data_IF_415613206447
#
_entry.id   IF_415613206447
#
_cell.length_a   1.000
_cell.length_b   1.000
_cell.length_c   1.000
_cell.angle_alpha   90.00
_cell.angle_beta   90.00
_cell.angle_gamma   90.00
#
_symmetry.space_group_name_H-M   'P 1'
#
loop_
_entity.id
_entity.type
_entity.pdbx_description
1 polymer ?
#
# COMPACT_ATOMS: atom_id res chain seq x y z
N UNK A 1 -4.96 0.71 -24.16
CA UNK A 1 -5.07 -0.39 -23.03
C UNK A 1 -6.52 -0.49 -22.28
N UNK A 2 -7.18 -1.04 -21.80
CA UNK A 2 -8.29 -1.25 -21.35
C UNK A 2 -8.84 -1.47 -19.85
N UNK A 3 -9.75 -0.37 -19.79
CA UNK A 3 -10.39 -0.58 -18.21
C UNK A 3 -10.83 -1.98 -17.54
N UNK A 4 -11.24 -2.75 -18.83
CA UNK A 4 -11.50 -4.30 -18.32
C UNK A 4 -10.54 -4.95 -17.57
N UNK A 5 -9.37 -4.50 -18.33
CA UNK A 5 -8.34 -5.40 -17.88
C UNK A 5 -8.26 -4.78 -16.16
N UNK A 6 -7.73 -3.86 -16.04
CA UNK A 6 -7.87 -3.07 -14.91
C UNK A 6 -8.65 -3.68 -13.67
N UNK A 7 -10.14 -3.63 -14.20
CA UNK A 7 -11.38 -4.01 -13.36
C UNK A 7 -11.25 -5.83 -12.58
N UNK A 8 -10.49 -6.36 -13.86
CA UNK A 8 -10.56 -8.26 -13.70
C UNK A 8 -9.67 -7.72 -12.90
N UNK A 9 -8.48 -7.63 -12.32
CA UNK A 9 -7.28 -7.13 -11.84
C UNK A 9 -7.93 -7.18 -10.64
N UNK A 10 -8.35 -5.98 -10.21
CA UNK A 10 -9.12 -5.59 -8.83
C UNK A 10 -10.00 -6.71 -8.03
N UNK A 11 -11.08 -7.04 -9.17
CA UNK A 11 -11.86 -8.17 -8.95
C UNK A 11 -10.98 -9.73 -8.63
N UNK A 12 -9.74 -10.39 -9.46
CA UNK A 12 -8.85 -11.28 -8.36
C UNK A 12 -8.91 -10.98 -7.19
N UNK A 13 -8.38 -9.77 -6.68
CA UNK A 13 -7.59 -9.14 -5.36
C UNK A 13 -9.29 -9.09 -4.46
N UNK A 14 -9.92 -8.75 -4.80
CA UNK A 14 -11.04 -8.87 -3.91
C UNK A 14 -11.32 -10.30 -3.78
N UNK A 15 -11.69 -11.15 -4.80
CA UNK A 15 -11.75 -12.64 -4.13
C UNK A 15 -11.00 -13.41 -3.45
N UNK A 16 -9.94 -12.90 -3.17
CA UNK A 16 -8.60 -13.30 -2.53
C UNK A 16 -9.02 -12.81 -1.00
N UNK A 17 -9.33 -11.67 -0.91
CA UNK A 17 -9.70 -11.08 0.15
C UNK A 17 -11.12 -12.16 0.96
N UNK A 18 -12.00 -12.73 0.38
CA UNK A 18 -13.15 -13.37 0.64
C UNK A 18 -12.81 -14.18 0.45
N UNK A 19 -12.30 -15.32 -0.05
CA UNK A 19 -11.74 -16.70 0.47
C UNK A 19 -11.05 -16.84 1.72
N UNK A 20 -10.29 -15.73 2.22
CA UNK A 20 -9.85 -15.62 3.67
C UNK A 20 -10.78 -14.82 4.68
N UNK A 21 -11.91 -14.83 4.48
CA UNK A 21 -13.07 -14.21 5.27
C UNK A 21 -13.22 -12.55 5.95
N UNK A 22 -12.44 -12.28 4.82
CA UNK A 22 -12.18 -10.11 4.74
C UNK A 22 -13.38 -9.50 4.19
N UNK A 23 -14.17 -8.67 4.54
CA UNK A 23 -14.84 -7.64 3.78
C UNK A 23 -14.22 -7.54 2.80
N UNK A 24 -14.80 -7.71 1.41
CA UNK A 24 -14.53 -8.01 0.01
C UNK A 24 -14.06 -6.42 -0.17
N UNK A 25 -14.35 -5.30 0.40
CA UNK A 25 -14.35 -3.77 0.18
C UNK A 25 -15.26 -3.63 -1.13
N UNK A 26 -15.03 -2.19 -1.78
CA UNK A 26 -15.51 -1.54 -2.40
C UNK A 26 -14.53 -1.66 -3.98
N UNK A 27 -14.91 -1.71 -4.64
CA UNK A 27 -14.33 -1.32 -6.47
C UNK A 27 -14.67 -0.30 -6.82
N UNK A 28 -13.60 0.88 -7.40
CA UNK A 28 -14.21 2.20 -8.11
C UNK A 28 -13.70 2.42 -9.11
N UNK A 29 -14.22 3.07 -10.23
CA UNK A 29 -12.60 3.39 -10.88
C UNK A 29 -12.52 5.16 -10.80
N UNK A 30 -11.42 5.35 -11.26
CA UNK A 30 -10.84 6.89 -11.03
C UNK A 30 -10.38 7.07 -12.16
N UNK A 31 -11.52 7.98 -13.47
CA UNK A 31 -11.80 8.63 -14.53
C UNK A 31 -10.30 9.56 -14.65
N UNK A 32 -9.14 10.15 -13.55
CA UNK A 32 -8.93 11.19 -13.71
C UNK A 32 -7.46 10.20 -14.03
N UNK A 33 -7.37 9.30 -13.02
CA UNK A 33 -6.32 8.48 -12.91
C UNK A 33 -6.26 7.06 -13.60
N UNK A 34 -7.39 7.14 -14.45
CA UNK A 34 -7.80 5.98 -15.39
C UNK A 34 -7.03 4.26 -14.37
N UNK A 35 -7.79 4.04 -13.50
CA UNK A 35 -7.20 3.30 -12.26
C UNK A 35 -8.44 2.65 -11.85
N UNK A 36 -8.38 1.39 -11.99
CA UNK A 36 -9.67 0.93 -10.94
C UNK A 36 -8.43 0.45 -9.42
N UNK A 37 -9.47 0.56 -8.66
CA UNK A 37 -9.33 1.14 -7.31
C UNK A 37 -10.11 0.03 -6.34
N UNK A 38 -9.72 -1.24 -5.99
CA UNK A 38 -10.21 -1.34 -4.44
C UNK A 38 -9.70 -0.91 -3.17
N UNK A 39 -10.51 -0.63 -2.72
CA UNK A 39 -11.01 0.28 -1.03
C UNK A 39 -11.45 -0.80 -0.50
N UNK A 40 -10.63 -1.32 0.45
CA UNK A 40 -11.21 -2.46 1.82
C UNK A 40 -10.75 -1.80 3.51
N UNK A 41 -11.07 -2.68 4.46
CA UNK A 41 -10.36 -2.98 5.59
C UNK A 41 -10.18 -3.68 5.85
N UNK A 42 -8.30 -3.76 6.64
CA UNK A 42 -8.43 -4.89 7.26
C UNK A 42 -7.69 -4.28 8.88
N UNK A 43 -8.33 -5.83 10.11
CA UNK A 43 -7.94 -4.77 11.56
C UNK A 43 -7.93 -3.41 11.83
N UNK A 44 -9.49 -3.09 11.29
CA UNK A 44 -9.33 -1.70 11.48
C UNK A 44 -8.32 -0.48 10.73
N UNK A 45 -7.73 -1.05 9.71
CA UNK A 45 -7.11 -0.25 8.88
C UNK A 45 -7.35 -0.02 7.55
N UNK A 46 -6.93 0.90 6.93
CA UNK A 46 -7.23 0.70 5.68
C UNK A 46 -6.54 0.81 4.21
N UNK A 47 -6.72 -0.21 3.37
CA UNK A 47 -5.79 -0.21 1.97
C UNK A 47 -6.73 0.25 0.93
N UNK A 48 -5.99 0.17 0.25
CA UNK A 48 -6.07 0.85 -1.72
C UNK A 48 -5.52 -0.36 -2.68
N UNK A 49 -5.66 -0.76 -3.41
CA UNK A 49 -5.32 -2.04 -4.34
C UNK A 49 -5.76 -0.98 -5.21
N UNK A 50 -4.62 -0.50 -6.20
CA UNK A 50 -4.44 0.22 -7.50
C UNK A 50 -3.91 -0.53 -8.71
N UNK A 51 -4.86 -0.87 -9.72
CA UNK A 51 -4.74 -1.43 -11.31
C UNK A 51 -4.80 -0.65 -11.81
N UNK A 52 -3.81 0.09 -12.69
CA UNK A 52 -4.02 0.50 -13.98
C UNK A 52 -4.91 -0.02 -15.60
N UNK A 53 -5.26 1.04 -15.59
CA UNK A 53 -5.76 0.30 -17.38
C UNK A 53 -4.77 0.39 -18.34
N UNK A 54 -3.21 1.15 -18.42
CA UNK A 54 -2.28 1.19 -19.14
C UNK A 54 -1.27 0.07 -18.84
N UNK A 55 -1.70 -0.34 -17.46
CA UNK A 55 -0.51 -1.31 -17.48
C UNK A 55 -1.14 -3.04 -16.86
N UNK A 56 -1.74 -3.38 -17.42
CA UNK A 56 -2.15 -5.23 -17.26
C UNK A 56 -1.74 -6.04 -16.51
N UNK A 57 -0.78 -5.91 -16.29
CA UNK A 57 0.68 -6.88 -15.59
C UNK A 57 1.01 -6.13 -14.28
N UNK A 58 0.54 -4.95 -13.96
CA UNK A 58 0.88 -4.20 -12.63
C UNK A 58 -0.38 -4.25 -11.74
N UNK A 59 0.16 -4.52 -10.35
CA UNK A 59 -0.81 -3.72 -9.88
C UNK A 59 -0.15 -3.27 -8.60
N UNK A 60 -0.89 -2.47 -7.22
CA UNK A 60 -0.38 -1.58 -6.27
C UNK A 60 -0.79 -2.12 -5.13
N UNK A 61 -0.66 -2.69 -4.07
CA UNK A 61 -1.10 -2.06 -2.59
C UNK A 61 -0.64 -1.05 -1.74
N UNK A 62 -1.49 -0.70 -1.66
CA UNK A 62 -1.35 0.94 -0.54
C UNK A 62 -1.95 0.59 0.82
N UNK A 63 -0.83 1.30 1.70
CA UNK A 63 -1.49 1.81 2.98
C UNK A 63 -1.42 3.07 2.86
N UNK A 64 -2.25 3.94 2.78
CA UNK A 64 -2.03 5.42 3.01
C UNK A 64 -1.79 6.04 4.41
N UNK A 65 -1.26 7.18 4.55
CA UNK A 65 -1.35 8.13 5.26
C UNK A 65 -1.07 7.61 7.18
N UNK A 66 -0.28 6.56 7.15
CA UNK A 66 0.02 5.78 8.04
C UNK A 66 0.39 6.85 9.55
N UNK A 67 1.00 7.56 8.78
CA UNK A 67 1.74 8.36 9.55
C UNK A 67 2.08 10.11 9.49
N UNK A 68 0.90 11.02 9.96
CA UNK A 68 1.12 12.34 9.64
C UNK A 68 2.12 13.44 9.91
N UNK A 69 2.54 14.39 9.25
CA UNK A 69 3.91 15.00 9.08
C UNK A 69 3.37 16.30 9.46
N UNK A 70 3.78 17.10 10.33
CA UNK A 70 2.93 17.86 10.95
C UNK A 70 4.34 19.21 10.71
N UNK A 71 5.76 18.93 10.03
CA UNK A 71 6.71 20.40 10.22
C UNK A 71 8.12 19.40 9.41
N UNK A 72 8.63 20.45 9.17
CA UNK A 72 9.83 20.38 8.11
C UNK A 72 11.16 19.70 8.88
N UNK A 73 11.02 20.12 9.96
CA UNK A 73 11.94 19.11 11.05
C UNK A 73 11.39 17.53 10.84
N UNK A 74 10.27 17.21 11.38
CA UNK A 74 9.38 16.29 11.00
C UNK A 74 9.36 15.27 9.82
N UNK A 75 9.43 15.92 8.98
CA UNK A 75 9.82 15.69 7.56
C UNK A 75 10.96 15.21 7.19
N UNK A 76 11.75 15.63 7.53
CA UNK A 76 13.57 15.79 7.38
C UNK A 76 13.76 14.34 7.93
N UNK A 77 13.29 14.15 9.03
CA UNK A 77 13.89 13.20 9.89
C UNK A 77 12.89 11.65 9.22
N UNK A 78 11.60 11.62 8.96
CA UNK A 78 11.03 11.18 8.17
C UNK A 78 11.53 10.76 6.99
N UNK A 79 12.32 11.36 6.03
CA UNK A 79 13.17 10.88 4.91
C UNK A 79 14.40 10.42 5.46
N UNK A 80 14.72 10.20 6.75
CA UNK A 80 15.85 9.19 6.89
C UNK A 80 15.37 7.87 7.66
N UNK A 81 13.80 8.26 8.49
CA UNK A 81 13.48 6.93 8.52
C UNK A 81 12.78 6.15 7.08
N UNK A 82 12.46 6.60 6.27
CA UNK A 82 11.67 5.74 5.50
C UNK A 82 12.98 5.09 4.75
N UNK A 83 14.20 6.12 4.90
CA UNK A 83 15.91 5.18 3.77
C UNK A 83 15.95 4.16 4.81
N UNK A 84 16.00 4.13 6.15
CA UNK A 84 16.10 2.90 6.75
C UNK A 84 15.54 1.38 7.01
N UNK A 85 14.23 1.87 6.63
CA UNK A 85 13.12 1.14 6.49
C UNK A 85 13.38 0.05 5.42
N UNK A 86 13.14 1.17 4.15
CA UNK A 86 13.27 0.20 2.86
C UNK A 86 14.59 -0.18 2.74
N UNK A 87 14.92 -0.13 3.57
CA UNK A 87 16.90 -0.83 3.59
C UNK A 87 16.44 -2.23 4.12
N UNK A 88 15.56 -2.22 5.54
CA UNK A 88 15.50 -3.60 6.25
C UNK A 88 14.00 -4.02 6.03
N UNK A 89 13.05 -3.59 6.11
CA UNK A 89 11.89 -4.15 5.55
C UNK A 89 11.82 -5.13 4.20
N UNK A 90 11.43 -6.08 4.07
CA UNK A 90 11.16 -7.41 3.10
C UNK A 90 9.85 -6.53 2.02
N UNK A 91 10.29 -6.33 0.80
CA UNK A 91 9.55 -5.67 0.06
C UNK A 91 8.40 -4.74 -0.10
N UNK A 92 8.63 -4.09 1.00
CA UNK A 92 7.74 -2.78 1.11
C UNK A 92 8.17 -1.27 0.69
N UNK A 93 7.84 -0.43 -0.27
CA UNK A 93 8.18 0.77 -0.31
C UNK A 93 7.30 1.45 0.31
N UNK A 94 8.34 2.70 1.66
CA UNK A 94 7.77 3.67 2.27
C UNK A 94 8.01 4.84 1.47
N UNK A 95 7.36 5.84 1.50
CA UNK A 95 7.61 7.05 1.00
C UNK A 95 6.66 8.47 1.61
N UNK A 96 7.25 9.36 1.38
CA UNK A 96 6.50 10.53 1.96
C UNK A 96 5.33 10.82 0.73
N UNK A 97 4.34 11.20 1.10
CA UNK A 97 3.26 11.78 0.22
C UNK A 97 3.80 12.88 -0.73
N UNK A 98 2.70 13.54 -1.52
CA UNK A 98 3.23 14.12 -2.66
C UNK A 98 3.52 16.12 -2.01
N UNK A 99 2.49 15.88 -0.79
CA UNK A 99 2.10 16.88 -0.18
C UNK A 99 3.22 16.95 0.83
N UNK A 100 3.93 16.28 1.43
CA UNK A 100 5.07 16.03 2.57
C UNK A 100 3.93 16.11 3.89
N UNK A 101 2.88 15.69 3.82
CA UNK A 101 2.06 16.00 4.75
C UNK A 101 1.91 14.56 5.56
N UNK A 102 2.08 13.61 4.91
CA UNK A 102 2.13 11.97 5.71
C UNK A 102 2.84 11.27 4.94
N UNK A 103 3.07 9.46 5.45
CA UNK A 103 3.88 8.62 4.85
C UNK A 103 3.01 7.86 4.03
N UNK A 104 3.48 7.20 3.52
CA UNK A 104 2.58 5.85 2.57
C UNK A 104 3.43 4.80 2.74
N UNK A 105 3.08 3.77 2.50
CA UNK A 105 3.78 2.29 2.29
C UNK A 105 3.07 1.60 1.41
N UNK A 106 4.15 1.24 0.38
CA UNK A 106 3.13 0.11 -0.66
C UNK A 106 3.77 -0.97 -0.79
N UNK A 107 3.22 -1.75 -1.62
CA UNK A 107 3.66 -3.56 -2.32
C UNK A 107 3.39 -3.24 -3.72
N UNK A 108 4.09 -3.84 -4.51
CA UNK A 108 4.05 -3.76 -6.05
C UNK A 108 3.78 -5.43 -6.44
N UNK A 109 2.92 -5.93 -7.16
CA UNK A 109 2.59 -6.78 -7.81
C UNK A 109 2.88 -7.01 -9.36
N UNK A 110 3.66 -7.79 -9.62
CA UNK A 110 3.94 -8.31 -11.26
C UNK A 110 3.19 -9.82 -11.43
N UNK A 111 2.21 -9.23 -11.99
CA UNK A 111 1.17 -10.44 -12.34
C UNK A 111 0.22 -9.82 -13.29
N UNK A 112 0.19 -11.20 -14.16
CA UNK A 112 -0.53 -10.95 -15.66
C UNK A 112 -2.42 -10.98 -15.34
N UNK A 113 -2.97 -9.74 -15.38
CA UNK A 113 -4.62 -9.80 -15.55
C UNK A 113 -5.18 -10.79 -16.48
N UNK A 114 -4.51 -11.39 -17.31
CA UNK A 114 -5.16 -12.53 -18.00
C UNK A 114 -5.32 -13.73 -16.90
N UNK A 115 -4.42 -14.39 -16.67
CA UNK A 115 -4.37 -15.21 -15.67
C UNK A 115 -3.42 -15.09 -14.00
N UNK A 116 -3.85 -14.18 -13.43
CA UNK A 116 -3.69 -13.71 -12.38
C UNK A 116 -3.15 -14.94 -11.29
N UNK A 117 -1.86 -15.30 -10.61
CA UNK A 117 -1.41 -16.46 -9.85
C UNK A 117 -1.08 -15.87 -8.44
N UNK A 118 -1.65 -15.72 -7.59
CA UNK A 118 -1.63 -15.35 -5.96
C UNK A 118 -1.96 -15.95 -4.85
N UNK A 119 -1.69 -16.87 -4.25
CA UNK A 119 -2.48 -17.16 -3.20
C UNK A 119 -3.13 -16.21 -2.17
N UNK A 120 -3.99 -16.42 -1.50
CA UNK A 120 -5.02 -15.54 -0.63
C UNK A 120 -4.14 -15.52 0.47
N UNK A 121 -3.89 -16.24 1.20
CA UNK A 121 -2.50 -16.14 2.23
C UNK A 121 -2.06 -15.30 1.82
N UNK A 122 -0.65 -15.54 0.55
CA UNK A 122 0.12 -14.72 0.60
C UNK A 122 -0.40 -13.27 0.12
N UNK A 123 -1.61 -13.04 -0.40
CA UNK A 123 -2.05 -11.51 -0.06
C UNK A 123 -2.12 -11.20 1.39
N UNK A 124 -2.66 -11.88 2.14
CA UNK A 124 -2.71 -11.45 3.64
C UNK A 124 -1.07 -11.22 4.23
N UNK A 125 -0.46 -12.03 3.77
CA UNK A 125 1.00 -11.93 4.25
C UNK A 125 1.60 -10.17 3.41
N UNK A 126 1.09 -10.24 2.51
CA UNK A 126 1.50 -8.70 1.67
C UNK A 126 0.71 -7.55 2.67
N UNK A 127 -0.21 -7.55 3.47
CA UNK A 127 -0.90 -6.80 3.89
C UNK A 127 -0.12 -6.69 5.79
N UNK A 128 0.06 -7.77 5.82
CA UNK A 128 0.99 -7.73 6.81
C UNK A 128 2.24 -7.08 7.42
N UNK A 129 3.29 -7.23 5.72
CA UNK A 129 4.57 -6.80 5.26
C UNK A 129 4.25 -5.09 5.55
N UNK A 130 3.02 -4.76 5.00
CA UNK A 130 3.05 -3.05 5.27
C UNK A 130 3.08 -2.68 6.33
N UNK A 131 1.90 -3.54 7.49
CA UNK A 131 1.81 -3.16 8.90
C UNK A 131 3.27 -3.02 9.41
N UNK A 132 4.01 -4.09 9.15
CA UNK A 132 5.40 -4.33 9.64
C UNK A 132 6.29 -3.26 9.24
N UNK A 133 5.91 -2.60 7.95
CA UNK A 133 7.08 -1.80 7.25
C UNK A 133 6.71 -0.41 8.43
N UNK A 134 5.08 -0.20 8.63
CA UNK A 134 4.98 1.02 8.88
C UNK A 134 5.55 1.12 10.62
N UNK A 135 5.20 0.31 11.23
CA UNK A 135 5.88 -0.32 12.35
C UNK A 135 6.84 -0.14 13.07
N UNK A 136 8.07 -0.40 12.09
CA UNK A 136 9.07 -0.22 12.36
C UNK A 136 9.46 1.65 12.27
N UNK A 137 9.19 1.65 10.62
CA UNK A 137 8.74 3.36 10.68
C UNK A 137 8.58 3.87 11.96
N UNK A 138 7.38 3.70 12.66
CA UNK A 138 6.97 4.39 13.58
C UNK A 138 8.10 4.61 14.99
N UNK A 139 8.35 3.76 14.73
CA UNK A 139 9.52 2.86 15.77
C UNK A 139 10.69 3.76 15.89
N UNK A 140 11.55 3.46 14.48
CA UNK A 140 12.40 4.73 14.37
C UNK A 140 12.00 6.34 14.56
N UNK A 141 10.96 6.88 14.32
CA UNK A 141 10.32 8.24 14.48
C UNK A 141 10.51 8.39 16.05
N UNK A 142 9.86 7.82 16.62
CA UNK A 142 10.06 7.54 18.31
C UNK A 142 11.25 8.15 18.70
N UNK A 143 12.03 7.20 18.20
CA UNK A 143 13.84 7.11 18.62
C UNK A 143 14.73 8.24 18.28
N UNK A 144 14.45 8.77 17.05
CA UNK A 144 14.57 10.23 17.03
C UNK A 144 13.98 11.36 17.66
N UNK A 145 12.45 11.32 17.90
CA UNK A 145 11.87 12.40 18.71
C UNK A 145 12.68 12.13 20.29
N UNK A 146 13.14 10.99 20.91
CA UNK A 146 13.73 10.99 22.18
C UNK A 146 15.18 11.28 22.31
N UNK A 147 15.55 11.28 21.15
CA UNK A 147 17.24 11.56 20.86
C UNK A 147 17.07 13.17 21.03
N UNK A 148 15.93 14.10 20.43
CA UNK A 148 16.34 15.48 20.91
C UNK A 148 15.32 16.36 21.73
N UNK A 149 14.94 15.73 23.05
CA UNK A 149 14.49 16.01 24.20
C UNK A 149 15.38 15.47 25.31
#
# INVERSE_FOLDING_TARGET
MSRESAERMTRYFQSLLESEGFNRGQIQWDDQSQTSDLIFKVEGRNYILISDADDEDFARLVFPNFWPLDSDEEFAAALQAISLVNGRCKGVKVYAASKNDNVVATVEFLISASNPQLSAGLFIRYIRMLNSGAEEFARIMREFANQQS
#
